data_IF_367959664643
#
_entry.id   IF_367959664643
#
_cell.length_a   1.000
_cell.length_b   1.000
_cell.length_c   1.000
_cell.angle_alpha   90.00
_cell.angle_beta   90.00
_cell.angle_gamma   90.00
#
_symmetry.space_group_name_H-M   'P 1'
#
loop_
_entity.id
_entity.type
_entity.pdbx_description
1 polymer ?
#
# COMPACT_ATOMS: atom_id res chain seq x y z
N UNK A 1 -25.18 -5.19 -13.63
CA UNK A 1 -24.42 -5.29 -12.61
C UNK A 1 -23.17 -5.18 -12.18
N UNK A 2 -22.19 -4.37 -11.68
CA UNK A 2 -20.79 -4.49 -11.59
C UNK A 2 -20.60 -5.20 -10.29
N UNK A 3 -20.57 -5.73 -10.07
CA UNK A 3 -20.13 -6.37 -8.72
C UNK A 3 -18.52 -6.27 -8.73
N UNK A 4 -17.50 -5.69 -7.31
CA UNK A 4 -16.64 -5.62 -7.41
C UNK A 4 -15.93 -6.71 -6.17
N UNK A 5 -15.04 -7.08 -6.14
CA UNK A 5 -14.16 -8.08 -5.57
C UNK A 5 -13.69 -7.40 -4.18
N UNK A 6 -13.50 -8.13 -2.95
CA UNK A 6 -13.26 -7.57 -1.82
C UNK A 6 -11.20 -7.24 -2.16
N UNK A 7 -11.42 -6.05 -2.13
CA UNK A 7 -9.94 -5.63 -2.25
C UNK A 7 -8.57 -5.60 -1.46
N UNK A 8 -9.59 -6.20 -0.35
CA UNK A 8 -8.75 -6.80 1.16
C UNK A 8 -8.28 -7.97 1.21
N UNK A 9 -8.90 -8.78 0.03
CA UNK A 9 -8.86 -9.88 -0.17
C UNK A 9 -7.28 -10.14 -1.20
N UNK A 10 -5.79 -10.68 -0.72
CA UNK A 10 -4.39 -11.16 -0.77
C UNK A 10 -3.80 -10.91 -2.66
N UNK A 11 -4.86 -11.77 -3.14
CA UNK A 11 -5.17 -12.22 -4.39
C UNK A 11 -5.65 -10.75 -4.97
N UNK A 12 -6.52 -10.34 -4.70
CA UNK A 12 -7.34 -9.02 -5.41
C UNK A 12 -5.98 -7.77 -5.31
N UNK A 13 -5.73 -7.56 -3.89
CA UNK A 13 -4.73 -6.55 -3.53
C UNK A 13 -3.84 -6.10 -4.56
N UNK A 14 -2.97 -7.98 -4.64
CA UNK A 14 -1.87 -7.94 -5.98
C UNK A 14 -2.29 -7.56 -6.90
N UNK A 15 -3.33 -8.82 -7.38
CA UNK A 15 -4.06 -8.31 -8.52
C UNK A 15 -4.01 -6.54 -9.22
N UNK A 16 -4.80 -5.89 -8.17
CA UNK A 16 -4.97 -4.95 -8.71
C UNK A 16 -3.85 -3.56 -8.03
N UNK A 17 -2.93 -3.51 -7.38
CA UNK A 17 -1.91 -2.79 -6.95
C UNK A 17 -1.15 -3.20 -7.74
N UNK A 18 -0.27 -4.67 -8.07
CA UNK A 18 0.59 -5.17 -8.77
C UNK A 18 0.57 -5.26 -10.11
N UNK A 19 -0.40 -4.51 -10.69
CA UNK A 19 -0.79 -4.88 -12.08
C UNK A 19 0.28 -3.63 -13.15
N UNK A 20 1.29 -4.61 -13.61
CA UNK A 20 2.17 -4.51 -14.59
C UNK A 20 1.40 -3.59 -16.15
N UNK A 21 0.26 -3.75 -16.37
CA UNK A 21 -0.56 -2.99 -17.55
C UNK A 21 -1.10 -1.89 -16.94
N UNK A 22 -1.44 -1.44 -15.99
CA UNK A 22 -2.35 -0.86 -14.90
C UNK A 22 -1.10 -0.18 -13.90
N UNK A 23 0.18 0.55 -14.17
CA UNK A 23 0.83 1.18 -12.94
C UNK A 23 0.21 2.18 -12.72
N UNK A 24 -0.73 3.00 -13.23
CA UNK A 24 -1.23 4.31 -12.83
C UNK A 24 -2.16 4.46 -11.33
N UNK A 25 -2.58 3.00 -11.24
CA UNK A 25 -3.00 2.44 -9.86
C UNK A 25 -2.33 2.92 -9.13
N UNK A 26 -1.46 1.82 -9.39
CA UNK A 26 -0.29 1.79 -7.91
C UNK A 26 0.28 3.42 -8.06
N UNK A 27 0.85 3.89 -8.97
CA UNK A 27 1.09 5.88 -8.65
C UNK A 27 -0.17 5.98 -7.98
N UNK A 28 -1.12 6.64 -8.23
CA UNK A 28 -2.04 7.26 -7.64
C UNK A 28 -2.17 6.90 -6.35
N UNK A 29 -2.35 6.05 -5.98
CA UNK A 29 -2.46 5.69 -4.36
C UNK A 29 -1.34 5.89 -3.62
N UNK A 30 0.15 5.48 -3.69
CA UNK A 30 1.36 6.26 -3.65
C UNK A 30 1.21 8.02 -3.58
N UNK A 31 0.74 8.29 -4.64
CA UNK A 31 0.66 9.77 -4.25
C UNK A 31 -0.15 10.50 -3.43
N UNK A 32 -1.39 9.69 -3.23
CA UNK A 32 -2.59 10.34 -2.34
C UNK A 32 -2.39 9.89 -0.91
N UNK A 33 -1.82 8.94 -1.01
CA UNK A 33 -1.32 7.99 0.86
C UNK A 33 -0.38 8.96 1.19
N UNK A 34 0.88 8.99 0.63
CA UNK A 34 2.24 9.85 0.95
C UNK A 34 1.46 11.67 0.80
N UNK A 35 0.78 12.00 0.53
CA UNK A 35 0.59 13.32 -0.13
C UNK A 35 1.34 13.93 -0.64
N UNK A 36 1.84 13.68 -1.89
CA UNK A 36 2.83 14.04 -3.01
C UNK A 36 1.82 14.63 -4.03
N UNK A 37 2.23 16.06 -4.47
CA UNK A 37 2.00 16.77 -5.13
C UNK A 37 3.01 17.60 -6.17
N UNK A 38 2.49 18.32 -7.53
CA UNK A 38 3.39 18.61 -7.91
C UNK A 38 4.27 18.04 -8.78
N UNK A 39 5.47 18.60 -8.76
CA UNK A 39 6.89 18.32 -9.04
C UNK A 39 7.22 17.17 -8.08
N UNK A 40 7.05 16.83 -6.85
CA UNK A 40 7.08 15.90 -5.74
C UNK A 40 6.27 14.49 -6.04
N UNK A 41 5.13 15.02 -7.32
CA UNK A 41 4.66 13.54 -7.45
C UNK A 41 5.54 12.27 -7.70
N UNK A 42 5.52 10.88 -7.47
CA UNK A 42 5.90 10.05 -8.15
C UNK A 42 5.21 9.80 -9.53
N UNK A 43 5.99 9.61 -10.45
CA UNK A 43 5.71 9.85 -12.22
C UNK A 43 5.27 8.28 -12.86
N UNK A 44 6.60 7.54 -12.64
CA UNK A 44 7.00 6.25 -12.91
C UNK A 44 7.44 5.31 -11.70
N UNK A 45 6.63 3.95 -11.78
CA UNK A 45 6.83 2.72 -10.63
C UNK A 45 7.64 1.68 -11.63
N UNK A 46 8.68 0.81 -11.19
CA UNK A 46 8.83 -0.37 -11.44
C UNK A 46 8.73 -1.07 -10.48
N UNK A 47 7.51 -2.04 -11.31
CA UNK A 47 7.56 -3.57 -9.79
C UNK A 47 8.57 -4.31 -9.87
N UNK A 48 8.83 -4.69 -8.66
CA UNK A 48 9.84 -5.45 -8.11
C UNK A 48 9.38 -6.63 -7.61
N UNK A 49 9.80 -7.81 -7.73
CA UNK A 49 9.53 -9.10 -7.28
C UNK A 49 9.61 -8.94 -5.64
N UNK A 50 8.25 -9.37 -4.98
CA UNK A 50 8.47 -9.03 -3.82
C UNK A 50 9.65 -10.55 -3.07
N UNK A 51 10.11 -10.22 -1.66
CA UNK A 51 11.66 -11.22 -1.06
C UNK A 51 10.41 -11.59 -0.36
N UNK A 52 10.71 -12.97 -0.18
CA UNK A 52 10.19 -13.58 1.12
C UNK A 52 11.20 -13.77 2.59
N UNK A 53 10.23 -13.20 3.43
CA UNK A 53 11.31 -13.18 4.95
C UNK A 53 11.70 -14.52 4.91
N UNK A 54 12.89 -14.57 5.73
CA UNK A 54 12.98 -16.63 6.44
C UNK A 54 12.29 -16.74 7.28
N UNK A 55 11.89 -18.18 7.03
CA UNK A 55 10.75 -19.11 7.56
C UNK A 55 11.47 -18.60 9.14
N UNK A 56 10.78 -18.27 10.48
CA UNK A 56 11.34 -19.02 11.58
C UNK A 56 10.70 -20.29 11.85
N UNK A 57 11.04 -21.01 12.50
CA UNK A 57 10.63 -22.78 13.09
C UNK A 57 8.87 -22.79 12.86
N UNK A 58 8.36 -22.80 12.14
CA UNK A 58 6.91 -23.74 12.34
C UNK A 58 5.78 -22.37 11.73
N UNK A 59 6.36 -21.19 11.07
CA UNK A 59 5.61 -19.54 10.23
C UNK A 59 5.26 -19.92 8.90
N UNK A 60 4.63 -19.90 8.50
CA UNK A 60 4.22 -19.73 6.78
C UNK A 60 4.88 -18.45 6.33
N UNK A 61 5.62 -18.79 5.28
CA UNK A 61 6.44 -18.00 4.83
C UNK A 61 5.48 -16.80 4.33
N UNK A 62 5.85 -15.33 4.78
CA UNK A 62 5.40 -13.66 4.35
C UNK A 62 6.07 -13.59 2.76
N UNK A 63 4.81 -12.78 1.98
CA UNK A 63 5.22 -12.51 1.04
C UNK A 63 4.53 -10.59 0.75
N UNK A 64 5.95 -10.11 0.85
CA UNK A 64 5.32 -8.74 0.61
C UNK A 64 4.64 -8.37 -0.73
N UNK A 65 2.94 -8.10 -0.38
CA UNK A 65 2.02 -7.73 -1.43
C UNK A 65 2.70 -6.95 -2.71
N UNK A 66 3.07 -5.97 -2.41
CA UNK A 66 3.45 -5.19 -3.12
C UNK A 66 4.69 -4.52 -3.18
N UNK A 67 5.84 -4.39 -4.37
CA UNK A 67 7.34 -3.65 -3.61
C UNK A 67 7.54 -3.18 -5.22
N UNK A 68 7.63 -1.95 -4.97
CA UNK A 68 7.94 -0.68 -6.33
C UNK A 68 9.26 -0.20 -6.11
N UNK A 69 9.86 0.51 -6.99
CA UNK A 69 10.99 1.58 -7.26
C UNK A 69 10.00 2.87 -7.98
N UNK A 70 10.29 3.72 -7.90
CA UNK A 70 10.02 4.85 -8.58
C UNK A 70 11.69 5.44 -9.24
N UNK A 71 10.93 6.89 -10.27
CA UNK A 71 12.32 6.91 -10.93
C UNK A 71 13.25 7.93 -10.24
N UNK A 72 13.03 7.96 -8.83
CA UNK A 72 14.32 8.15 -8.29
C UNK A 72 15.17 7.31 -7.41
N UNK A 73 14.24 6.33 -7.51
CA UNK A 73 14.98 4.95 -6.70
C UNK A 73 14.21 4.82 -5.54
N UNK A 74 13.43 5.25 -4.95
CA UNK A 74 12.80 5.42 -3.43
C UNK A 74 12.15 4.09 -4.06
N UNK A 75 12.12 3.29 -2.54
CA UNK A 75 11.52 1.98 -2.95
C UNK A 75 9.97 1.87 -2.07
N UNK A 76 9.10 1.78 -2.33
CA UNK A 76 7.86 1.37 -1.63
C UNK A 76 7.54 -0.07 -1.53
N UNK A 77 6.79 -0.45 -0.04
CA UNK A 77 6.70 -1.73 0.42
C UNK A 77 5.45 -1.18 0.92
N UNK A 78 4.25 -1.85 -0.15
CA UNK A 78 3.12 -2.14 0.33
C UNK A 78 2.31 -3.46 0.70
N UNK A 79 1.75 -3.43 2.01
CA UNK A 79 1.14 -4.32 2.76
C UNK A 79 -0.22 -4.56 2.74
N UNK A 80 -0.82 -5.40 2.75
CA UNK A 80 -2.23 -5.57 3.44
C UNK A 80 -2.29 -6.42 4.40
N UNK A 81 -3.03 -6.32 5.56
CA UNK A 81 -3.08 -7.09 6.74
C UNK A 81 -4.52 -6.93 7.27
N UNK A 82 -4.95 -8.57 6.94
CA UNK A 82 -6.57 -8.47 7.24
C UNK A 82 -6.69 -8.70 9.14
N UNK A 83 -5.72 -9.07 9.53
CA UNK A 83 -5.59 -9.50 11.01
C UNK A 83 -4.32 -9.39 11.68
N UNK A 84 -4.30 -8.95 12.46
CA UNK A 84 -2.81 -8.55 13.53
C UNK A 84 -2.11 -9.90 14.05
N UNK A 85 -0.63 -9.47 12.65
CA UNK A 85 0.45 -10.99 12.73
C UNK A 85 0.97 -10.36 14.51
N UNK A 86 1.68 -11.15 15.12
CA UNK A 86 2.34 -11.44 15.98
C UNK A 86 3.91 -10.59 15.80
N UNK A 87 4.08 -9.62 16.82
CA UNK A 87 4.93 -8.48 16.60
C UNK A 87 5.25 -7.89 15.38
N UNK A 88 3.48 -7.28 14.83
CA UNK A 88 3.32 -6.55 13.68
C UNK A 88 4.47 -5.41 13.72
N UNK A 89 5.00 -4.56 14.65
CA UNK A 89 6.09 -3.58 14.23
C UNK A 89 7.16 -3.77 14.31
N UNK A 90 7.56 -5.23 14.89
CA UNK A 90 9.07 -5.90 14.34
C UNK A 90 9.33 -6.38 13.16
N UNK A 91 7.75 -6.80 12.14
CA UNK A 91 8.09 -6.90 11.18
C UNK A 91 8.01 -6.13 9.87
N UNK A 92 7.12 -4.79 10.34
CA UNK A 92 7.43 -3.56 9.54
C UNK A 92 9.11 -3.36 9.93
N UNK A 93 9.35 -2.86 10.46
CA UNK A 93 10.68 -2.05 10.91
C UNK A 93 11.60 -3.54 9.90
N UNK A 94 11.86 -4.87 10.27
CA UNK A 94 12.49 -5.82 9.56
C UNK A 94 12.46 -5.54 8.30
N UNK A 95 11.16 -5.52 7.33
CA UNK A 95 11.07 -5.55 5.88
C UNK A 95 11.52 -4.29 5.99
N UNK A 96 11.17 -2.81 6.25
CA UNK A 96 12.14 -1.73 5.58
C UNK A 96 13.74 -1.79 5.90
N UNK A 97 13.88 -2.10 7.20
CA UNK A 97 15.39 -2.06 7.34
C UNK A 97 16.41 -3.23 6.59
N UNK A 98 15.87 -4.50 6.06
CA UNK A 98 16.38 -5.22 4.93
C UNK A 98 16.14 -4.54 3.64
N UNK A 99 15.44 -4.26 2.79
CA UNK A 99 15.09 -3.69 2.05
C UNK A 99 16.42 -2.18 1.72
N UNK A 100 16.58 -1.67 2.93
CA UNK A 100 16.92 -0.44 2.37
C UNK A 100 18.71 -1.00 2.64
N UNK A 101 19.27 -1.44 3.97
CA UNK A 101 20.29 -2.52 3.70
C UNK A 101 20.72 -3.21 2.52
N UNK A 102 19.76 -3.73 2.34
CA UNK A 102 20.23 -4.81 1.12
C UNK A 102 20.38 -4.01 -0.14
N UNK A 103 20.49 -2.80 -0.39
CA UNK A 103 20.46 -1.81 -1.51
C UNK A 103 22.30 -1.91 -1.99
N UNK A 104 22.73 -1.75 -1.25
CA UNK A 104 24.07 -2.03 -1.39
C UNK A 104 25.08 -3.23 -0.83
N UNK A 105 26.50 -3.02 -1.44
CA UNK A 105 27.11 -4.28 -1.11
C UNK A 105 28.47 -3.99 -0.21
N UNK A 106 29.49 -5.12 0.32
CA UNK A 106 30.96 -4.49 0.43
C UNK A 106 31.51 -3.35 -0.17
N UNK A 107 31.82 -2.61 -0.01
CA UNK A 107 32.12 -1.89 -0.83
C UNK A 107 31.59 -0.40 -1.33
N UNK A 108 30.48 -0.79 -1.22
CA UNK A 108 29.84 0.46 -1.72
C UNK A 108 29.87 1.90 -0.86
N UNK A 109 29.71 2.52 -1.55
CA UNK A 109 29.10 4.21 -1.01
C UNK A 109 27.69 4.27 -0.35
N UNK A 110 27.82 5.05 1.39
CA UNK A 110 27.07 5.07 1.79
C UNK A 110 25.56 5.83 1.18
N UNK A 111 25.92 7.32 0.15
CA UNK A 111 25.29 7.88 -0.70
C UNK A 111 24.68 7.36 -1.90
N UNK A 112 24.35 5.64 -2.05
CA UNK A 112 24.17 5.50 -2.66
C UNK A 112 22.78 4.67 -2.15
N UNK A 113 22.41 4.70 -1.48
CA UNK A 113 21.32 4.31 -0.31
C UNK A 113 20.40 5.24 -0.85
N UNK A 114 18.69 4.99 -0.77
CA UNK A 114 17.69 5.62 -1.08
C UNK A 114 16.48 5.46 -0.53
N UNK A 115 15.68 6.07 -0.11
CA UNK A 115 14.63 5.66 0.99
C UNK A 115 14.27 4.75 0.80
N UNK A 116 13.33 4.08 1.38
CA UNK A 116 11.77 2.75 1.51
C UNK A 116 10.95 3.47 2.72
N UNK A 117 10.09 3.86 1.74
CA UNK A 117 8.83 4.16 2.39
C UNK A 117 7.50 2.68 2.64
N UNK A 118 7.31 2.69 3.64
CA UNK A 118 6.74 1.64 3.85
C UNK A 118 5.07 1.83 4.47
N UNK A 119 4.17 1.58 3.39
CA UNK A 119 2.71 2.00 3.79
C UNK A 119 1.77 0.19 4.11
N UNK A 120 1.24 0.70 4.97
CA UNK A 120 0.27 -0.30 5.89
C UNK A 120 -0.96 0.04 5.87
N UNK A 121 -1.69 -1.37 4.98
CA UNK A 121 -3.26 -0.94 4.77
C UNK A 121 -4.16 -2.06 5.93
N UNK A 122 -4.43 -1.83 7.24
CA UNK A 122 -4.78 -2.62 8.18
C UNK A 122 -6.61 -2.57 8.43
N UNK A 123 -6.68 -4.16 8.29
CA UNK A 123 -7.93 -4.42 8.66
C UNK A 123 -7.88 -4.25 9.94
N UNK A 124 -7.07 -3.87 11.25
CA UNK A 124 -7.72 -3.62 12.32
C UNK A 124 -6.87 -2.66 13.61
N UNK A 125 -7.53 -2.16 14.67
CA UNK A 125 -6.83 -1.19 15.22
C UNK A 125 -5.50 -1.75 15.65
N UNK A 126 -4.73 -0.45 15.35
CA UNK A 126 -3.27 -0.49 16.03
C UNK A 126 -2.70 0.28 17.12
N UNK A 127 -2.71 1.92 16.22
CA UNK A 127 -2.45 2.82 17.31
C UNK A 127 -3.44 3.54 17.93
N UNK A 128 -3.68 4.47 18.69
CA UNK A 128 -4.37 4.87 19.44
C UNK A 128 -4.67 6.11 18.77
N UNK A 129 -4.29 6.71 18.47
CA UNK A 129 -4.94 7.76 17.69
C UNK A 129 -6.77 7.67 16.53
N UNK A 130 -7.27 7.95 16.58
CA UNK A 130 -8.69 7.97 16.18
C UNK A 130 -8.63 8.77 14.38
N UNK A 131 -7.73 9.08 13.82
CA UNK A 131 -7.38 9.08 12.37
C UNK A 131 -7.14 7.85 11.98
N UNK A 132 -8.04 7.85 10.70
CA UNK A 132 -7.27 6.40 9.81
C UNK A 132 -5.98 6.63 9.14
N UNK A 133 -5.37 7.54 8.76
CA UNK A 133 -4.52 7.53 7.95
C UNK A 133 -3.00 8.11 9.19
N UNK A 134 -1.54 7.58 9.76
CA UNK A 134 -1.49 7.68 10.24
C UNK A 134 0.31 7.87 9.71
N UNK A 135 1.44 8.98 9.79
CA UNK A 135 2.53 9.28 9.55
C UNK A 135 3.42 9.31 10.17
N UNK A 136 4.48 8.02 9.74
CA UNK A 136 5.65 7.78 10.83
C UNK A 136 6.92 8.35 10.36
N UNK A 137 7.51 8.82 11.39
CA UNK A 137 8.84 9.66 10.82
C UNK A 137 10.15 8.92 12.30
N UNK A 138 11.58 9.28 11.52
CA UNK A 138 12.21 9.32 12.56
C UNK A 138 12.74 10.61 12.74
N UNK A 139 12.38 11.01 14.29
CA UNK A 139 12.53 12.71 14.58
C UNK A 139 13.15 12.73 15.77
N UNK A 140 13.85 14.02 15.75
CA UNK A 140 14.26 14.40 17.26
C UNK A 140 13.00 14.51 18.51
N UNK A 141 13.45 13.41 19.39
CA UNK A 141 12.07 13.95 20.10
C UNK A 141 12.12 14.81 21.03
N UNK A 142 13.25 16.01 21.03
CA UNK A 142 12.89 17.48 21.90
C UNK A 142 12.02 18.55 20.37
N UNK A 143 12.77 18.56 18.98
CA UNK A 143 12.50 19.58 18.36
C UNK A 143 11.13 19.18 17.48
N UNK A 144 11.05 17.74 17.33
CA UNK A 144 10.03 17.57 16.33
C UNK A 144 11.18 17.13 15.01
N UNK A 145 12.21 17.45 14.69
CA UNK A 145 13.21 17.71 13.04
C UNK A 145 13.54 16.07 12.68
N UNK A 146 13.20 16.12 11.22
CA UNK A 146 13.83 15.01 11.01
C UNK A 146 14.46 15.37 9.89
N UNK A 147 15.63 14.71 11.14
CA UNK A 147 17.26 14.67 10.36
C UNK A 147 17.27 13.63 9.47
N UNK A 148 16.62 12.04 9.44
CA UNK A 148 17.26 11.06 8.95
C UNK A 148 15.63 10.74 8.31
N UNK A 149 16.02 11.22 6.90
CA UNK A 149 14.65 11.33 5.81
C UNK A 149 14.43 10.05 5.10
N UNK A 150 15.25 9.16 5.20
CA UNK A 150 15.08 7.63 4.19
C UNK A 150 14.27 6.50 4.70
N UNK A 151 13.47 6.93 5.53
CA UNK A 151 12.67 6.01 6.09
C UNK A 151 11.52 6.34 6.46
N UNK A 152 10.26 6.24 6.12
CA UNK A 152 9.04 6.54 6.67
C UNK A 152 7.91 6.02 6.38
N UNK A 153 6.91 5.71 7.13
CA UNK A 153 5.70 4.95 7.46
C UNK A 153 4.48 5.49 7.34
N UNK A 154 3.73 5.13 6.30
CA UNK A 154 1.97 5.25 6.43
C UNK A 154 1.05 4.48 6.66
N UNK A 155 0.15 4.56 8.04
CA UNK A 155 -0.68 3.23 7.93
C UNK A 155 -1.78 4.12 7.74
N UNK A 156 -2.51 2.72 7.11
CA UNK A 156 -3.87 3.34 6.60
C UNK A 156 -5.14 1.99 7.75
N UNK A 157 -5.56 2.57 8.82
CA UNK A 157 -6.46 1.72 9.59
C UNK A 157 -7.61 2.04 9.27
N UNK A 158 -8.18 0.65 8.72
CA UNK A 158 -9.67 1.08 7.64
C UNK A 158 -11.23 0.81 8.92
N UNK A 159 -10.81 0.52 10.04
CA UNK A 159 -11.73 0.26 10.90
C UNK A 159 -11.98 1.64 11.62
N UNK A 160 -11.17 2.51 11.66
CA UNK A 160 -11.57 3.85 11.47
C UNK A 160 -11.84 4.60 10.97
N UNK A 161 -11.99 4.54 9.25
CA UNK A 161 -12.74 5.11 8.53
C UNK A 161 -14.41 4.46 8.06
N UNK A 162 -14.82 5.59 8.94
CA UNK A 162 -16.55 5.58 8.52
C UNK A 162 -17.26 6.74 7.73
N UNK A 163 -16.36 7.16 6.48
CA UNK A 163 -16.87 8.19 5.70
C UNK A 163 -17.50 7.58 4.50
N UNK A 164 -19.11 8.00 4.53
CA UNK A 164 -20.00 7.91 3.28
C UNK A 164 -19.29 8.63 2.14
N UNK A 165 -19.71 8.30 1.00
CA UNK A 165 -19.34 8.70 -0.71
C UNK A 165 -19.43 10.37 -0.21
N UNK A 166 -20.57 11.09 0.33
CA UNK A 166 -20.77 12.45 0.09
C UNK A 166 -19.93 13.15 1.34
N UNK A 167 -19.21 11.95 2.03
CA UNK A 167 -18.37 13.02 2.91
C UNK A 167 -16.48 12.59 2.81
N UNK A 168 -16.33 12.23 1.33
CA UNK A 168 -15.30 11.77 0.63
C UNK A 168 -14.91 12.73 -0.08
N UNK A 169 -13.57 13.77 0.87
CA UNK A 169 -13.18 14.91 0.74
C UNK A 169 -11.49 15.11 -0.45
N UNK A 170 -10.67 14.11 -0.02
CA UNK A 170 -9.24 14.35 0.20
C UNK A 170 -9.06 12.75 -1.14
N UNK A 171 -8.08 12.56 -2.11
CA UNK A 171 -8.25 11.68 -2.61
C UNK A 171 -7.61 10.23 -2.07
N UNK A 172 -6.86 10.42 -0.81
CA UNK A 172 -6.81 9.32 0.40
C UNK A 172 -8.13 8.78 0.59
N UNK A 173 -8.82 9.73 0.71
CA UNK A 173 -10.33 9.14 1.40
C UNK A 173 -11.39 8.32 0.57
N UNK A 174 -11.20 8.60 -0.59
CA UNK A 174 -11.32 8.32 -2.07
C UNK A 174 -10.73 6.67 -2.55
N UNK A 175 -9.41 6.03 -2.14
CA UNK A 175 -8.51 5.33 -2.24
C UNK A 175 -8.96 4.52 -0.87
N UNK A 176 -8.76 4.97 0.70
CA UNK A 176 -9.53 4.19 1.39
C UNK A 176 -10.90 3.70 1.62
N UNK A 177 -11.87 4.69 0.91
CA UNK A 177 -13.13 3.82 0.92
C UNK A 177 -13.09 2.82 -0.34
N UNK A 178 -12.57 2.96 -1.74
CA UNK A 178 -12.66 2.11 -2.06
C UNK A 178 -11.76 0.64 -1.49
N UNK A 179 -10.72 0.74 -1.05
CA UNK A 179 -10.55 -0.69 -0.39
C UNK A 179 -11.49 -1.39 0.33
N UNK A 180 -11.83 -0.15 1.42
CA UNK A 180 -12.61 -1.01 2.29
C UNK A 180 -14.33 -1.52 1.80
N UNK A 181 -14.96 -0.46 1.12
CA UNK A 181 -16.12 -0.90 0.82
C UNK A 181 -16.47 -1.12 -0.74
N UNK A 182 -15.38 -1.24 -1.70
CA UNK A 182 -15.83 -1.49 -3.01
C UNK A 182 -16.72 -3.23 -2.93
N UNK A 183 -16.05 -4.09 -2.42
CA UNK A 183 -17.29 -5.05 -2.69
C UNK A 183 -18.71 -5.06 -2.30
N UNK A 184 -18.94 -3.81 -1.34
CA UNK A 184 -20.50 -3.73 -0.84
C UNK A 184 -21.54 -2.66 -1.59
N UNK A 185 -20.58 -2.59 -2.96
CA UNK A 185 -21.24 -1.68 -3.86
C UNK A 185 -21.53 -2.64 -5.13
N UNK A 186 -22.85 -1.65 -5.76
CA UNK A 186 -23.03 -2.18 -7.27
C UNK A 186 -22.80 -1.21 -8.28
N UNK A 187 -22.14 -0.52 -8.11
CA UNK A 187 -21.51 0.78 -9.52
C UNK A 187 -20.53 1.60 -8.33
N UNK A 188 -19.81 1.78 -9.90
CA UNK A 188 -18.33 3.01 -8.98
C UNK A 188 -19.18 4.34 -8.34
N UNK A 189 -18.63 4.77 -7.72
CA UNK A 189 -19.11 6.67 -6.95
C UNK A 189 -19.12 7.17 -7.64
N UNK A 190 -19.94 8.29 -8.11
CA UNK A 190 -20.42 8.98 -9.28
C UNK A 190 -18.75 10.17 -9.34
N UNK A 191 -18.54 10.87 -8.11
CA UNK A 191 -17.59 12.28 -8.05
C UNK A 191 -15.86 11.23 -7.84
N UNK A 192 -15.73 10.11 -8.85
CA UNK A 192 -14.30 9.97 -9.04
C UNK A 192 -13.62 10.65 -10.32
N UNK A 193 -12.73 11.39 -9.92
CA UNK A 193 -12.13 12.08 -11.07
C UNK A 193 -10.68 11.34 -11.18
N UNK A 194 -9.89 10.76 -10.66
CA UNK A 194 -8.55 10.38 -10.55
C UNK A 194 -8.82 9.16 -11.19
N UNK A 195 -7.39 9.20 -12.61
CA UNK A 195 -7.45 7.58 -13.64
C UNK A 195 -7.20 6.70 -13.47
N UNK A 196 -6.05 6.85 -11.98
CA UNK A 196 -5.91 5.34 -11.07
C UNK A 196 -6.90 4.87 -10.68
N UNK A 197 -7.80 5.27 -9.94
CA UNK A 197 -8.66 5.01 -9.43
C UNK A 197 -9.33 4.62 -9.68
N UNK A 198 -10.15 5.59 -10.78
CA UNK A 198 -11.06 4.32 -12.11
C UNK A 198 -10.23 3.10 -12.43
N UNK A 199 -9.11 3.04 -13.03
CA UNK A 199 -8.76 2.13 -13.36
C UNK A 199 -8.54 1.52 -12.28
N UNK A 200 -8.65 1.20 -10.62
CA UNK A 200 -8.83 0.34 -9.98
C UNK A 200 -9.89 -0.26 -9.55
N UNK A 201 -11.12 0.41 -9.93
CA UNK A 201 -12.73 0.25 -9.81
C UNK A 201 -12.71 -0.40 -11.03
N UNK A 202 -12.55 -0.43 -12.25
CA UNK A 202 -12.67 -0.86 -13.54
C UNK A 202 -12.01 -2.57 -12.88
N UNK A 203 -10.48 -2.78 -12.51
CA UNK A 203 -9.84 -3.79 -12.59
C UNK A 203 -10.68 -4.54 -10.82
N UNK A 204 -11.24 -4.04 -10.33
CA UNK A 204 -12.22 -4.97 -9.22
C UNK A 204 -12.83 -5.50 -9.60
N UNK A 205 -13.67 -4.93 -10.55
CA UNK A 205 -15.54 -5.17 -11.39
C UNK A 205 -15.07 -7.31 -11.58
N UNK A 206 -15.63 -7.74 -10.77
CA UNK A 206 -15.59 -9.29 -11.31
C UNK A 206 -15.64 -9.90 -12.61
N UNK A 207 -16.62 -9.24 -13.57
CA UNK A 207 -17.01 -9.47 -15.01
C UNK A 207 -15.38 -9.06 -15.86
N UNK A 208 -14.71 -8.83 -15.17
CA UNK A 208 -13.42 -8.24 -15.87
C UNK A 208 -12.23 -9.50 -16.05
N UNK A 209 -12.77 -10.34 -14.77
CA UNK A 209 -12.01 -11.41 -14.16
C UNK A 209 -11.77 -12.49 -14.91
N UNK A 210 -10.87 -13.57 -15.33
CA UNK A 210 -10.86 -14.77 -16.07
C UNK A 210 -11.38 -15.48 -15.16
N UNK A 211 -11.65 -16.85 -15.71
CA UNK A 211 -12.68 -17.69 -14.28
C UNK A 211 -11.28 -18.04 -13.91
N UNK A 212 -10.27 -18.39 -14.13
CA UNK A 212 -8.86 -18.55 -13.44
C UNK A 212 -8.71 -17.63 -12.48
N UNK A 213 -8.49 -16.52 -12.64
CA UNK A 213 -8.19 -15.74 -11.45
C UNK A 213 -9.19 -15.35 -10.35
N UNK A 214 -10.45 -15.46 -10.90
CA UNK A 214 -11.59 -15.83 -9.95
C UNK A 214 -11.80 -17.19 -8.88
N UNK A 215 -11.43 -17.87 -9.40
CA UNK A 215 -11.25 -18.86 -8.54
C UNK A 215 -9.96 -18.96 -7.78
N UNK A 216 -8.54 -18.66 -8.22
CA UNK A 216 -7.97 -18.12 -7.54
C UNK A 216 -8.02 -17.01 -6.45
N UNK A 217 -8.86 -15.92 -6.80
CA UNK A 217 -9.11 -14.91 -5.21
C UNK A 217 -10.39 -15.98 -4.46
N UNK A 218 -11.39 -16.91 -5.01
CA UNK A 218 -12.55 -17.40 -4.25
C UNK A 218 -11.56 -18.29 -2.96
N UNK A 219 -10.11 -19.08 -3.94
CA UNK A 219 -9.85 -20.35 -2.85
C UNK A 219 -8.28 -19.64 -1.92
N UNK A 220 -8.40 -18.20 -2.43
CA UNK A 220 -7.62 -17.70 -1.26
C UNK A 220 -7.87 -17.73 0.24
#
# INVERSE_FOLDING_TARGET
DMKFVDVKNDVAFRKIFGNENKKVILISFLNAVLGLEGQNRVKEVTLLNPFQLPRLAGEKSSIIDVRATDEQGVTFIVEMQVAEPAGFDKRVLYYTSKDYAGQINSGDDYPLLRPVYFIGILNFDYFRGEDYLSSHSIIDEATGENGFKDLKFRFIELKKFNKKTHELKSIVDKWTFFIKYAEDLEIMPENIDDEGLKEAYEEAAQHNWTREAYDAYIYS
#
